data_IF_275021388518
#
_entry.id   IF_275021388518
#
_cell.length_a   1.000
_cell.length_b   1.000
_cell.length_c   1.000
_cell.angle_alpha   90.00
_cell.angle_beta   90.00
_cell.angle_gamma   90.00
#
_symmetry.space_group_name_H-M   'P 1'
#
loop_
_entity.id
_entity.type
_entity.pdbx_description
1 polymer ?
#
# COMPACT_ATOMS: atom_id res chain seq x y z
N UNK A 1 59.64 -26.29 -34.24
CA UNK A 1 58.38 -26.97 -34.49
C UNK A 1 58.01 -27.11 -32.58
N UNK A 2 57.28 -26.55 -32.28
CA UNK A 2 55.74 -25.37 -32.77
C UNK A 2 54.72 -25.50 -31.59
N UNK A 3 54.43 -24.21 -31.45
CA UNK A 3 53.09 -23.75 -30.47
C UNK A 3 52.16 -24.01 -30.77
N UNK A 4 51.33 -25.15 -29.65
CA UNK A 4 50.09 -25.44 -29.87
C UNK A 4 48.96 -24.64 -28.94
N UNK A 5 48.53 -23.47 -29.44
CA UNK A 5 47.45 -22.83 -28.94
C UNK A 5 46.89 -23.18 -27.46
N UNK A 6 46.78 -22.27 -26.96
CA UNK A 6 45.59 -22.36 -25.98
C UNK A 6 44.35 -21.61 -26.62
N UNK A 7 43.34 -22.69 -26.74
CA UNK A 7 42.41 -22.01 -27.58
C UNK A 7 41.45 -22.25 -26.16
N UNK A 8 41.53 -21.43 -25.30
CA UNK A 8 40.62 -21.15 -24.23
C UNK A 8 39.03 -20.24 -24.96
N UNK A 9 38.37 -20.87 -25.54
CA UNK A 9 37.19 -20.59 -26.06
C UNK A 9 36.44 -20.49 -24.89
N UNK A 10 36.44 -19.67 -23.90
CA UNK A 10 35.23 -19.19 -23.05
C UNK A 10 34.28 -18.67 -23.96
N UNK A 11 32.82 -19.69 -23.74
CA UNK A 11 31.97 -19.33 -24.27
C UNK A 11 31.22 -18.35 -24.28
N UNK A 12 30.90 -17.46 -24.95
CA UNK A 12 29.81 -15.97 -24.69
C UNK A 12 29.21 -16.15 -23.37
N UNK A 13 29.17 -15.61 -21.84
CA UNK A 13 28.47 -16.02 -20.91
C UNK A 13 27.39 -14.58 -21.11
N UNK A 14 26.22 -15.12 -21.35
CA UNK A 14 25.15 -14.11 -21.64
C UNK A 14 25.08 -12.94 -20.65
N UNK A 15 25.38 -12.11 -20.42
CA UNK A 15 25.33 -10.91 -19.70
C UNK A 15 24.55 -10.94 -18.72
N UNK A 16 24.34 -10.97 -17.40
CA UNK A 16 23.45 -11.15 -16.37
C UNK A 16 22.25 -9.64 -16.41
N UNK A 17 20.91 -9.68 -16.81
CA UNK A 17 19.91 -8.83 -17.00
C UNK A 17 19.06 -8.28 -15.76
N UNK A 18 19.02 -7.22 -15.57
CA UNK A 18 18.73 -6.99 -14.08
C UNK A 18 16.49 -7.01 -13.85
N UNK A 19 16.16 -7.54 -13.11
CA UNK A 19 14.59 -7.52 -13.33
C UNK A 19 14.22 -6.29 -12.57
N UNK A 20 13.44 -6.06 -13.79
CA UNK A 20 12.27 -5.22 -13.78
C UNK A 20 11.14 -5.42 -12.39
N UNK A 21 10.58 -4.91 -11.24
CA UNK A 21 10.20 -5.05 -10.84
C UNK A 21 9.08 -4.32 -10.48
N UNK A 22 7.71 -4.98 -10.44
CA UNK A 22 6.20 -4.10 -10.22
C UNK A 22 5.57 -4.55 -9.17
N UNK A 23 5.03 -3.47 -8.38
CA UNK A 23 3.95 -4.06 -7.30
C UNK A 23 2.46 -3.35 -7.62
N UNK A 24 1.62 -4.75 -7.62
CA UNK A 24 -0.04 -4.08 -7.60
C UNK A 24 -0.51 -4.66 -6.43
N UNK A 25 -1.93 -3.93 -6.00
CA UNK A 25 -2.29 -2.24 -6.69
C UNK A 25 -1.06 -1.56 -6.52
N UNK A 26 -0.69 -0.32 -7.02
CA UNK A 26 -0.32 0.95 -6.23
C UNK A 26 -0.48 1.56 -5.42
N UNK A 27 -1.89 2.08 -5.54
CA UNK A 27 -2.63 2.28 -3.89
C UNK A 27 -3.28 1.34 -3.33
N UNK A 28 -3.42 0.45 -2.19
CA UNK A 28 -3.73 -0.15 -1.24
C UNK A 28 -4.78 0.54 0.08
N UNK A 29 -6.29 0.35 -0.77
CA UNK A 29 -7.53 0.72 0.02
C UNK A 29 -8.18 -0.33 0.08
N UNK A 30 -8.51 -1.01 1.63
CA UNK A 30 -9.44 -1.67 1.68
C UNK A 30 -10.18 -1.48 2.72
N UNK A 31 -11.38 -1.69 2.33
CA UNK A 31 -12.24 -2.07 3.67
C UNK A 31 -12.36 -2.07 4.77
N UNK A 32 -12.47 -1.85 6.04
CA UNK A 32 -12.41 -2.73 7.45
C UNK A 32 -13.35 -3.91 6.96
N UNK A 33 -12.47 -5.42 8.03
CA UNK A 33 -13.13 -6.69 7.64
C UNK A 33 -13.10 -7.10 6.07
N UNK A 34 -12.50 -6.66 5.02
CA UNK A 34 -12.34 -7.12 3.38
C UNK A 34 -10.61 -7.39 3.22
N UNK A 35 -10.36 -8.94 2.60
CA UNK A 35 -9.04 -9.41 2.28
C UNK A 35 -8.44 -8.59 1.10
N UNK A 36 -7.22 -8.06 1.09
CA UNK A 36 -6.84 -7.45 -0.52
C UNK A 36 -5.59 -9.29 -1.09
N UNK A 37 -5.61 -8.47 -2.30
CA UNK A 37 -4.27 -9.51 -2.69
C UNK A 37 -2.90 -8.86 -3.41
N UNK A 38 -2.23 -9.16 -2.99
CA UNK A 38 -0.59 -8.18 -3.22
C UNK A 38 0.23 -8.76 -4.20
N UNK A 39 0.19 -8.15 -5.88
CA UNK A 39 0.97 -9.48 -6.77
C UNK A 39 2.46 -8.28 -7.06
N UNK A 40 3.48 -8.96 -6.62
CA UNK A 40 4.85 -8.76 -7.33
C UNK A 40 5.28 -9.32 -8.58
N UNK A 41 5.28 -8.58 -9.93
CA UNK A 41 5.66 -8.92 -10.77
C UNK A 41 7.33 -9.01 -11.07
N UNK A 42 7.80 -9.89 -11.77
CA UNK A 42 9.07 -9.66 -11.79
C UNK A 42 9.76 -9.61 -13.29
N UNK A 43 10.45 -9.09 -14.06
CA UNK A 43 10.49 -9.44 -15.57
C UNK A 43 11.66 -8.98 -16.18
N UNK A 44 12.27 -9.29 -17.35
CA UNK A 44 13.39 -9.51 -17.68
C UNK A 44 14.75 -9.65 -17.11
N UNK A 45 14.71 -10.62 -16.32
CA UNK A 45 15.85 -10.48 -15.48
C UNK A 45 16.67 -12.57 -16.46
N UNK A 46 17.50 -12.43 -16.37
CA UNK A 46 18.99 -13.25 -16.70
C UNK A 46 19.84 -13.59 -15.65
N UNK A 47 20.36 -14.27 -15.58
CA UNK A 47 19.52 -16.27 -15.39
C UNK A 47 18.03 -16.25 -14.43
N UNK A 48 17.79 -17.29 -14.62
CA UNK A 48 16.52 -17.98 -14.04
C UNK A 48 16.42 -17.86 -12.49
N UNK A 49 17.89 -17.65 -12.13
CA UNK A 49 17.59 -17.60 -10.17
C UNK A 49 16.92 -16.10 -9.39
N UNK A 50 16.23 -15.87 -9.73
CA UNK A 50 15.22 -14.54 -8.78
C UNK A 50 14.56 -14.78 -8.42
N UNK A 51 14.85 -14.78 -6.86
CA UNK A 51 13.98 -14.80 -5.48
C UNK A 51 13.53 -13.69 -5.32
N UNK A 52 12.34 -14.16 -4.62
CA UNK A 52 10.98 -13.08 -4.23
C UNK A 52 11.05 -13.47 -2.82
N UNK A 53 11.00 -12.17 -1.75
CA UNK A 53 10.44 -12.53 -0.31
C UNK A 53 9.87 -11.60 -0.24
N UNK A 54 8.77 -11.40 0.73
CA UNK A 54 7.57 -10.64 1.32
C UNK A 54 8.06 -9.98 2.51
N UNK A 55 7.80 -8.65 3.00
CA UNK A 55 7.94 -8.03 4.27
C UNK A 55 7.00 -7.39 4.73
N UNK A 56 7.23 -7.58 5.94
CA UNK A 56 5.96 -6.44 6.17
C UNK A 56 6.49 -5.45 7.53
N UNK A 57 6.42 -4.61 7.59
CA UNK A 57 6.68 -2.94 8.54
C UNK A 57 5.47 -2.45 9.16
N UNK A 58 5.19 -2.07 10.88
CA UNK A 58 4.29 -1.38 10.99
C UNK A 58 4.30 -0.02 10.55
N UNK A 59 3.12 0.40 10.40
CA UNK A 59 3.04 1.96 10.13
C UNK A 59 3.52 3.28 10.78
N UNK A 60 3.67 2.96 12.38
CA UNK A 60 3.66 4.08 13.18
C UNK A 60 5.02 3.94 13.21
N UNK A 61 5.95 2.66 13.61
CA UNK A 61 6.99 2.45 14.32
C UNK A 61 8.20 1.96 13.22
N UNK A 62 7.75 1.31 11.70
CA UNK A 62 8.47 0.97 10.79
C UNK A 62 9.03 -0.23 11.79
N UNK A 63 8.79 -0.72 12.63
CA UNK A 63 9.20 -2.06 13.12
C UNK A 63 9.12 -2.79 11.69
N UNK A 64 9.86 -4.14 11.54
CA UNK A 64 9.53 -5.55 11.17
C UNK A 64 8.63 -6.12 11.94
N UNK A 65 7.34 -6.76 11.25
CA UNK A 65 6.19 -7.30 11.42
C UNK A 65 6.73 -9.07 10.75
N UNK A 66 6.24 -9.90 11.60
CA UNK A 66 5.73 -11.01 11.59
C UNK A 66 4.82 -10.95 10.42
N UNK A 67 4.93 -11.41 9.14
CA UNK A 67 3.76 -11.40 8.02
C UNK A 67 2.89 -12.57 8.37
N UNK A 68 3.42 -13.88 8.98
CA UNK A 68 2.43 -15.07 9.18
C UNK A 68 0.90 -14.49 9.92
N UNK A 69 1.15 -13.46 10.48
CA UNK A 69 0.01 -12.58 11.19
C UNK A 69 -0.84 -12.10 10.36
N UNK A 70 -0.93 -11.76 9.57
CA UNK A 70 -1.17 -11.18 8.07
C UNK A 70 -1.43 -11.83 6.68
N UNK A 71 -0.88 -12.80 6.53
CA UNK A 71 -1.45 -13.84 5.13
C UNK A 71 -2.14 -14.61 5.79
N UNK A 72 -3.14 -15.11 4.50
CA UNK A 72 -3.62 -16.08 4.62
C UNK A 72 -3.21 -16.99 3.58
N UNK A 73 -2.80 -17.02 2.26
CA UNK A 73 -1.71 -17.60 1.49
C UNK A 73 -0.99 -16.63 0.61
N UNK A 74 0.01 -17.73 0.20
CA UNK A 74 0.97 -16.97 -0.70
C UNK A 74 1.24 -18.19 -1.64
N UNK A 75 1.61 -17.57 -2.94
CA UNK A 75 1.54 -18.44 -4.10
C UNK A 75 2.66 -18.04 -5.39
N UNK A 76 3.49 -18.60 -5.73
CA UNK A 76 4.24 -17.72 -7.45
C UNK A 76 4.10 -19.02 -8.12
N UNK A 77 3.80 -18.40 -9.52
CA UNK A 77 3.92 -18.58 -10.92
C UNK A 77 5.52 -19.40 -10.93
N UNK A 78 5.01 -19.67 -12.00
CA UNK A 78 6.17 -21.14 -12.63
C UNK A 78 7.07 -19.44 -13.62
N UNK A 79 8.20 -19.95 -14.06
CA UNK A 79 9.16 -19.01 -14.59
C UNK A 79 8.40 -18.91 -16.10
N UNK A 80 8.17 -17.94 -16.67
CA UNK A 80 8.14 -17.64 -18.52
C UNK A 80 8.76 -16.94 -19.08
N UNK A 81 9.96 -17.26 -20.29
CA UNK A 81 10.81 -16.99 -21.39
C UNK A 81 10.04 -16.03 -21.96
N UNK A 82 10.55 -15.05 -22.59
CA UNK A 82 10.22 -14.13 -23.54
C UNK A 82 11.52 -14.80 -24.68
N UNK A 83 10.76 -14.06 -25.50
CA UNK A 83 11.75 -14.43 -26.96
C UNK A 83 12.95 -13.79 -26.98
N UNK A 84 13.34 -12.82 -26.16
CA UNK A 84 14.51 -12.03 -25.98
C UNK A 84 15.75 -13.20 -24.96
N UNK A 85 15.42 -14.33 -24.25
CA UNK A 85 15.87 -15.26 -23.29
C UNK A 85 15.64 -15.03 -22.33
N UNK A 86 14.93 -13.80 -21.90
CA UNK A 86 14.75 -13.48 -20.53
C UNK A 86 13.63 -13.97 -19.69
N UNK A 87 13.59 -13.51 -18.15
CA UNK A 87 12.55 -14.40 -17.78
C UNK A 87 11.75 -13.28 -16.55
N UNK A 88 11.15 -14.21 -16.70
CA UNK A 88 9.62 -13.66 -15.48
C UNK A 88 8.85 -14.71 -14.62
N UNK A 89 7.98 -13.81 -13.54
CA UNK A 89 8.17 -14.75 -12.39
C UNK A 89 6.66 -13.62 -11.95
N UNK A 90 5.61 -14.19 -11.48
CA UNK A 90 4.91 -13.26 -10.37
C UNK A 90 4.69 -13.79 -8.86
N UNK A 91 4.57 -13.77 -7.97
CA UNK A 91 4.52 -13.32 -6.58
C UNK A 91 3.13 -12.91 -6.32
N UNK A 92 2.78 -13.46 -5.47
CA UNK A 92 1.64 -12.73 -4.65
C UNK A 92 0.90 -13.08 -3.59
N UNK A 93 0.53 -12.77 -2.51
CA UNK A 93 -0.14 -12.87 -1.25
C UNK A 93 -1.37 -12.28 -1.10
N UNK A 94 -2.07 -13.30 -0.74
CA UNK A 94 -3.38 -12.48 -0.29
C UNK A 94 -3.33 -12.13 1.54
N UNK A 95 -3.99 -11.12 2.12
CA UNK A 95 -3.40 -10.51 3.05
C UNK A 95 -5.27 -11.17 3.74
N UNK A 96 -5.03 -10.79 5.19
CA UNK A 96 -6.34 -11.61 5.82
C UNK A 96 -7.38 -10.40 5.83
N UNK A 97 -8.40 -10.52 6.31
CA UNK A 97 -9.58 -9.34 6.63
C UNK A 97 -8.69 -8.17 7.07
N UNK A 98 -8.56 -7.08 6.75
CA UNK A 98 -7.96 -6.10 6.99
C UNK A 98 -8.68 -5.20 8.69
N UNK A 99 -7.95 -5.08 9.45
CA UNK A 99 -8.33 -4.72 11.12
C UNK A 99 -7.55 -3.43 11.14
N UNK A 100 -8.38 -2.70 12.23
CA UNK A 100 -7.73 -0.93 12.14
C UNK A 100 -6.50 -1.57 12.39
N UNK A 101 -5.78 -2.11 13.67
CA UNK A 101 -4.31 -2.00 13.69
C UNK A 101 -3.62 -2.14 12.52
N UNK A 102 -3.49 -2.83 11.56
CA UNK A 102 -3.24 -2.88 10.13
C UNK A 102 -3.08 -1.37 9.03
N UNK A 103 -3.72 -0.83 9.75
CA UNK A 103 -3.85 1.11 9.02
C UNK A 103 -1.90 1.45 8.90
N UNK A 104 -1.70 1.48 8.04
CA UNK A 104 -0.84 2.29 7.76
C UNK A 104 0.79 1.23 7.61
N UNK A 105 0.47 0.13 7.51
CA UNK A 105 1.01 -1.31 7.62
C UNK A 105 1.83 -0.90 5.83
N UNK A 106 3.03 -1.09 6.33
CA UNK A 106 3.69 -0.93 4.88
C UNK A 106 4.14 -3.07 4.17
N UNK A 107 3.61 -3.13 3.20
CA UNK A 107 3.90 -4.50 2.76
C UNK A 107 4.63 -4.29 1.56
N UNK A 108 6.12 -4.81 1.57
CA UNK A 108 7.21 -4.82 0.31
C UNK A 108 7.76 -5.99 0.00
N UNK A 109 7.79 -6.22 -1.39
CA UNK A 109 8.27 -7.13 -2.38
C UNK A 109 9.95 -6.73 -2.32
N UNK A 110 10.61 -8.01 -2.12
CA UNK A 110 11.79 -7.31 -2.14
C UNK A 110 12.77 -8.96 -2.86
N UNK A 111 13.55 -8.25 -4.05
CA UNK A 111 13.61 -9.61 -5.06
C UNK A 111 15.49 -9.49 -4.73
N UNK A 112 15.83 -10.54 -4.80
CA UNK A 112 17.21 -10.40 -4.97
C UNK A 112 17.37 -11.62 -6.31
N UNK A 113 18.42 -11.10 -6.98
CA UNK A 113 18.84 -11.67 -8.16
C UNK A 113 20.75 -11.24 -8.43
N UNK A 114 21.30 -12.19 -9.41
CA UNK A 114 22.81 -12.08 -9.65
C UNK A 114 23.10 -10.95 -10.29
N UNK A 115 22.06 -10.31 -10.97
CA UNK A 115 22.55 -8.81 -11.72
C UNK A 115 22.50 -7.85 -10.75
N UNK A 116 21.84 -7.89 -9.44
CA UNK A 116 21.35 -6.59 -8.49
C UNK A 116 22.27 -7.03 -7.37
N UNK A 117 23.25 -5.71 -7.31
CA UNK A 117 24.01 -5.44 -6.32
C UNK A 117 23.40 -5.49 -4.80
N UNK A 118 21.98 -4.81 -4.53
CA UNK A 118 21.34 -4.75 -3.61
C UNK A 118 19.87 -5.57 -3.37
N UNK A 119 19.57 -5.99 -3.04
CA UNK A 119 18.02 -6.68 -3.11
C UNK A 119 17.08 -4.74 -3.76
N UNK A 120 16.14 -5.23 -4.68
CA UNK A 120 15.61 -4.28 -5.28
C UNK A 120 13.75 -4.56 -4.06
N UNK A 121 13.45 -3.38 -3.54
CA UNK A 121 12.54 -3.11 -3.08
C UNK A 121 11.51 -2.48 -3.37
N UNK A 122 9.98 -3.07 -3.50
CA UNK A 122 8.75 -1.84 -4.09
C UNK A 122 7.84 -2.41 -3.18
N UNK A 123 7.22 -1.11 -2.19
CA UNK A 123 6.35 -1.34 -1.37
C UNK A 123 4.96 -0.32 -1.54
N UNK A 124 4.12 -0.87 -0.77
CA UNK A 124 2.56 -0.28 -0.92
C UNK A 124 2.15 -0.04 0.87
N UNK A 125 1.60 0.76 1.19
CA UNK A 125 1.04 1.35 2.52
C UNK A 125 -0.66 0.91 1.95
N UNK A 126 -0.56 0.21 3.54
CA UNK A 126 -2.36 -0.28 3.49
C UNK A 126 -2.89 0.81 4.02
N UNK A 127 -4.11 1.50 3.47
CA UNK A 127 -5.04 2.24 3.68
C UNK A 127 -6.02 1.59 4.18
N UNK A 128 -6.83 1.70 5.45
CA UNK A 128 -8.42 1.85 5.67
C UNK A 128 -9.33 2.53 5.38
N UNK A 129 -10.06 2.37 3.99
CA UNK A 129 -11.56 3.14 4.05
C UNK A 129 -12.05 3.40 5.59
N UNK A 130 -12.64 5.19 5.21
CA UNK A 130 -13.24 5.62 6.52
C UNK A 130 -12.49 6.05 8.17
N UNK A 131 -11.23 5.17 7.48
CA UNK A 131 -10.41 6.26 9.20
C UNK A 131 -9.80 7.24 8.93
N UNK A 132 -9.93 8.18 8.02
CA UNK A 132 -10.22 9.73 7.75
C UNK A 132 -11.20 10.07 8.53
N UNK A 133 -11.82 10.14 9.84
CA UNK A 133 -12.29 10.79 10.52
C UNK A 133 -12.39 12.65 9.48
N UNK A 134 -13.51 13.54 10.16
CA UNK A 134 -13.48 14.57 9.32
C UNK A 134 -12.13 15.63 9.87
N UNK A 135 -11.71 16.08 8.66
CA UNK A 135 -10.53 17.18 9.43
C UNK A 135 -11.42 17.83 10.02
N UNK A 136 -9.76 18.59 10.81
CA UNK A 136 -10.36 19.76 11.54
C UNK A 136 -10.54 21.20 11.05
N UNK A 137 -10.29 20.97 9.79
CA UNK A 137 -10.76 22.08 8.68
C UNK A 137 -12.41 22.02 8.36
N UNK A 138 -12.59 20.55 7.80
CA UNK A 138 -14.39 19.85 7.83
C UNK A 138 -15.09 20.88 9.09
N UNK A 139 -14.24 20.44 10.11
CA UNK A 139 -15.28 20.71 11.47
C UNK A 139 -15.23 22.37 11.76
N UNK A 140 -14.11 23.58 11.33
CA UNK A 140 -14.33 24.95 11.38
C UNK A 140 -15.43 25.25 10.45
N UNK A 141 -14.83 24.63 9.57
CA UNK A 141 -15.74 25.12 7.95
C UNK A 141 -17.26 24.79 8.78
N UNK A 142 -17.97 23.77 8.70
CA UNK A 142 -19.12 23.58 9.66
C UNK A 142 -19.41 24.27 10.81
N UNK A 143 -18.60 24.72 11.82
CA UNK A 143 -19.05 25.57 12.59
C UNK A 143 -19.33 27.54 12.54
N UNK A 144 -18.33 27.40 11.28
CA UNK A 144 -18.44 28.78 10.32
C UNK A 144 -19.96 28.98 9.58
N UNK A 145 -20.29 27.62 9.02
CA UNK A 145 -22.18 27.65 8.03
C UNK A 145 -22.72 27.86 9.15
N UNK A 146 -22.67 27.22 10.34
CA UNK A 146 -23.80 27.13 11.50
C UNK A 146 -23.96 28.53 11.65
N UNK A 147 -22.65 29.23 12.21
CA UNK A 147 -23.10 30.84 13.28
C UNK A 147 -23.94 31.47 11.66
N UNK A 148 -23.01 31.88 10.38
CA UNK A 148 -23.70 32.23 9.97
C UNK A 148 -25.22 32.25 9.56
N UNK A 149 -25.64 30.95 9.37
CA UNK A 149 -26.65 30.76 9.03
C UNK A 149 -27.61 31.09 10.59
N UNK A 150 -27.28 30.75 11.89
CA UNK A 150 -28.39 31.13 12.87
C UNK A 150 -28.15 33.04 12.95
N UNK A 151 -27.16 33.71 12.17
CA UNK A 151 -27.51 34.83 12.82
C UNK A 151 -28.51 35.03 11.72
N UNK A 152 -28.15 34.54 10.13
CA UNK A 152 -29.48 35.34 9.49
C UNK A 152 -30.88 34.43 9.55
N UNK A 153 -30.68 33.48 10.72
CA UNK A 153 -32.25 33.46 10.88
C UNK A 153 -32.89 34.01 11.77
N UNK A 154 -31.93 34.66 13.28
CA UNK A 154 -32.30 35.45 13.85
C UNK A 154 -32.59 37.15 12.94
N UNK A 155 -31.64 37.68 12.15
CA UNK A 155 -32.17 38.41 11.05
C UNK A 155 -33.42 38.24 10.54
N UNK A 156 -33.74 37.51 9.93
CA UNK A 156 -34.82 36.84 9.35
C UNK A 156 -36.34 36.71 9.94
N UNK A 157 -35.77 36.31 11.34
CA UNK A 157 -37.05 35.68 12.18
C UNK A 157 -36.65 36.75 13.31
N UNK A 158 -36.34 38.05 13.64
CA UNK A 158 -36.78 38.72 14.85
C UNK A 158 -37.30 37.92 15.98
N UNK A 159 -37.13 37.70 16.87
CA UNK A 159 -38.03 36.64 18.11
C UNK A 159 -38.70 37.78 18.55
N UNK A 160 -40.14 37.88 17.95
CA UNK A 160 -40.91 39.17 18.25
C UNK A 160 -41.15 38.49 19.82
N UNK A 161 -40.89 39.51 20.74
CA UNK A 161 -40.64 39.34 22.35
C UNK A 161 -42.22 38.22 23.00
N UNK A 162 -41.76 37.44 23.12
CA UNK A 162 -43.15 35.94 24.12
C UNK A 162 -43.90 37.61 24.85
N UNK A 163 -44.55 37.57 25.48
CA UNK A 163 -44.94 38.60 26.86
C UNK A 163 -44.92 37.86 27.94
N UNK A 164 -44.36 38.30 29.07
CA UNK A 164 -44.22 37.29 30.38
C UNK A 164 -45.66 37.39 31.05
N UNK A 165 -45.92 36.47 30.56
CA UNK A 165 -47.32 36.01 32.05
C UNK A 165 -46.88 35.90 33.57
N UNK A 166 -47.27 37.19 34.03
CA UNK A 166 -47.60 37.39 34.92
C UNK A 166 -48.31 36.11 35.98
N UNK A 167 -47.37 35.54 36.52
CA UNK A 167 -48.04 34.94 37.46
C UNK A 167 -48.62 35.13 39.01
N UNK A 168 -49.78 35.95 39.19
CA UNK A 168 -50.68 36.74 39.69
C UNK A 168 -50.18 35.79 41.58
N UNK A 169 -49.46 36.72 41.85
CA UNK A 169 -49.90 36.34 43.08
C UNK A 169 -51.18 36.38 44.02
N UNK A 170 -51.47 35.08 44.38
CA UNK A 170 -52.45 35.14 45.22
C UNK A 170 -52.84 34.90 46.75
N UNK A 171 -52.26 35.01 47.54
CA UNK A 171 -52.73 35.15 49.11
C UNK A 171 -53.69 34.06 49.19
#
# INVERSE_FOLDING_TARGET
>A
MGLYGLYGTNPPTCLPEPPKVTLSPKNLVVAPGTSAELRCHVSGFYPLDATVTWQRRAGGSGTSRSLRDTLMDSWTSSHRQAADGTYSRTAAVRLIPARPQHHGDVYSCVVTHTALAKPMRVSVRLLLAGTEGPRLEDITGLFLVAFVLCGLIRWLYPTAARPEEETKKSQ
#
